data_IF_921021174221
#
_entry.id   IF_921021174221
#
_cell.length_a   1.000
_cell.length_b   1.000
_cell.length_c   1.000
_cell.angle_alpha   90.00
_cell.angle_beta   90.00
_cell.angle_gamma   90.00
#
_symmetry.space_group_name_H-M   'P 1'
#
loop_
_entity.id
_entity.type
_entity.pdbx_description
1 polymer ?
#
# COMPACT_ATOMS: atom_id res chain seq x y z
N UNK A 1 -7.56 -24.89 -7.69
CA UNK A 1 -6.47 -24.42 -7.71
C UNK A 1 -6.53 -23.04 -6.42
N UNK A 2 -5.63 -23.06 -5.07
CA UNK A 2 -5.85 -21.78 -4.41
C UNK A 2 -5.50 -20.83 -4.99
N UNK A 3 -6.06 -19.52 -5.15
CA UNK A 3 -5.43 -18.17 -5.42
C UNK A 3 -5.37 -17.44 -4.43
N UNK A 4 -3.61 -16.33 -4.10
CA UNK A 4 -3.26 -15.59 -3.68
C UNK A 4 -3.00 -14.76 -4.30
N UNK A 5 -4.22 -13.18 -3.72
CA UNK A 5 -4.00 -12.23 -4.37
C UNK A 5 -3.19 -11.15 -3.56
N UNK A 6 -2.38 -10.60 -4.27
CA UNK A 6 -1.20 -9.91 -3.68
C UNK A 6 -0.95 -8.03 -3.63
N UNK A 7 -1.41 -7.15 -3.34
CA UNK A 7 -1.37 -5.74 -3.33
C UNK A 7 -0.36 -4.84 -3.08
N UNK A 8 -0.23 -4.34 -4.08
CA UNK A 8 0.94 -3.17 -3.57
C UNK A 8 0.38 -2.01 -2.94
N UNK A 9 -0.08 -2.08 -1.57
CA UNK A 9 -0.98 -0.63 -0.89
C UNK A 9 -0.09 0.41 -1.48
N UNK A 10 1.73 1.17 -1.14
CA UNK A 10 1.97 1.96 -1.52
C UNK A 10 1.90 2.55 -3.06
N UNK A 11 1.88 1.68 -3.78
CA UNK A 11 1.49 2.17 -5.18
C UNK A 11 -0.26 2.68 -5.51
N UNK A 12 -1.30 1.75 -4.40
CA UNK A 12 -2.81 2.48 -4.31
C UNK A 12 -2.73 3.31 -3.56
N UNK A 13 -2.43 3.87 -2.58
CA UNK A 13 -1.78 5.08 -2.06
C UNK A 13 -1.72 6.20 -3.05
N UNK A 14 -0.72 6.22 -3.73
CA UNK A 14 -0.05 7.16 -4.43
C UNK A 14 -1.00 7.22 -5.62
N UNK A 15 -1.91 6.22 -6.43
CA UNK A 15 -2.72 6.58 -7.36
C UNK A 15 -4.08 6.90 -6.95
N UNK A 16 -4.40 6.69 -5.39
CA UNK A 16 -5.62 7.36 -4.80
C UNK A 16 -5.41 8.76 -4.94
N UNK A 17 -4.25 9.24 -4.44
CA UNK A 17 -4.20 10.41 -3.61
C UNK A 17 -4.19 11.66 -5.06
N UNK A 18 -3.62 11.12 -6.48
CA UNK A 18 -3.68 11.74 -7.29
C UNK A 18 -4.64 11.78 -8.43
N UNK A 19 -5.35 10.77 -7.94
CA UNK A 19 -6.97 10.62 -8.68
C UNK A 19 -8.33 11.08 -8.12
N UNK A 20 -7.77 10.99 -6.74
CA UNK A 20 -9.59 11.29 -5.67
C UNK A 20 -9.81 13.11 -5.49
N UNK A 21 -10.61 14.08 -5.95
CA UNK A 21 -10.65 14.99 -5.26
C UNK A 21 -10.08 15.28 -3.87
N UNK A 22 -9.86 16.90 -3.44
CA UNK A 22 -10.08 17.18 -2.35
C UNK A 22 -11.00 16.93 -1.05
N UNK A 23 -11.10 15.53 -0.42
CA UNK A 23 -12.01 15.09 -0.13
C UNK A 23 -11.77 15.38 1.39
N UNK A 24 -12.31 15.91 2.17
CA UNK A 24 -11.69 16.26 3.85
C UNK A 24 -13.48 15.91 4.87
N UNK A 25 -12.54 15.25 5.95
CA UNK A 25 -13.69 15.20 6.82
C UNK A 25 -14.27 15.97 7.78
N UNK A 26 -15.69 16.54 8.71
CA UNK A 26 -15.74 17.30 9.53
C UNK A 26 -15.04 18.10 10.17
N UNK A 27 -13.80 17.24 10.97
CA UNK A 27 -12.09 18.54 11.70
C UNK A 27 -11.05 18.57 10.37
N UNK A 28 -11.68 18.66 8.64
CA UNK A 28 -11.51 19.85 7.81
C UNK A 28 -9.97 18.49 7.57
N UNK A 29 -9.83 17.37 8.24
CA UNK A 29 -8.57 16.80 7.18
C UNK A 29 -8.78 15.62 6.12
N UNK A 30 -7.64 15.50 5.47
CA UNK A 30 -7.88 14.92 4.52
C UNK A 30 -8.18 13.24 4.19
N UNK A 31 -9.20 12.78 3.68
CA UNK A 31 -9.86 11.74 3.67
C UNK A 31 -9.71 10.97 2.42
N UNK A 32 -9.19 11.80 1.18
CA UNK A 32 -9.77 10.93 -0.47
C UNK A 32 -8.52 10.33 -0.27
N UNK A 33 -7.29 10.17 -0.30
CA UNK A 33 -6.06 8.98 -0.48
C UNK A 33 -6.83 7.44 0.49
N UNK A 34 -7.30 7.62 1.29
CA UNK A 34 -7.97 6.45 2.57
C UNK A 34 -9.54 5.83 1.50
N UNK A 35 -10.34 6.95 0.79
CA UNK A 35 -11.48 6.62 0.49
C UNK A 35 -10.97 5.47 -0.90
N UNK A 36 -10.08 6.77 -1.43
CA UNK A 36 -9.53 5.76 -3.02
C UNK A 36 -9.49 4.20 -2.72
N UNK A 37 -8.37 3.88 -1.69
CA UNK A 37 -7.48 2.91 -1.97
C UNK A 37 -9.21 1.91 -0.96
N UNK A 38 -9.38 2.53 -0.12
CA UNK A 38 -10.29 1.36 0.12
C UNK A 38 -11.46 0.79 -0.64
N UNK A 39 -12.00 1.57 -2.16
CA UNK A 39 -12.74 1.45 -2.75
C UNK A 39 -11.98 0.30 -4.01
N UNK A 40 -10.70 0.66 -4.01
CA UNK A 40 -10.16 -0.22 -5.05
C UNK A 40 -10.03 -1.33 -4.38
N UNK A 41 -9.47 -1.78 -3.28
CA UNK A 41 -9.52 -3.03 -2.58
C UNK A 41 -10.88 -4.30 -2.40
N UNK A 42 -12.13 -3.25 -1.91
CA UNK A 42 -13.70 -3.60 -2.03
C UNK A 42 -13.48 -4.28 -3.90
N UNK A 43 -13.39 -3.26 -4.64
CA UNK A 43 -13.29 -3.64 -6.20
C UNK A 43 -12.44 -5.02 -6.40
N UNK A 44 -11.62 -5.25 -6.04
CA UNK A 44 -10.26 -6.11 -6.65
C UNK A 44 -11.28 -7.48 -5.90
N UNK A 45 -11.58 -7.16 -4.81
CA UNK A 45 -12.00 -8.42 -3.71
C UNK A 45 -13.23 -8.96 -4.68
N UNK A 46 -14.29 -8.09 -5.28
CA UNK A 46 -15.35 -8.39 -6.13
C UNK A 46 -14.96 -9.15 -7.60
N UNK A 47 -13.69 -8.38 -8.22
CA UNK A 47 -13.78 -8.40 -9.50
C UNK A 47 -12.40 -9.69 -9.62
N UNK A 48 -12.17 -10.40 -8.54
CA UNK A 48 -11.10 -11.44 -8.02
C UNK A 48 -11.11 -12.20 -6.61
N UNK A 49 -12.14 -12.76 -6.72
CA UNK A 49 -12.44 -13.57 -6.13
C UNK A 49 -10.79 -14.52 -5.71
N UNK A 50 -10.38 -14.85 -4.25
CA UNK A 50 -9.31 -15.90 -4.21
C UNK A 50 -9.10 -15.87 -2.61
N UNK A 51 -8.72 -17.37 -2.89
CA UNK A 51 -8.52 -18.12 -1.45
C UNK A 51 -7.39 -17.25 -0.20
N UNK A 52 -7.02 -16.70 -0.68
CA UNK A 52 -6.08 -15.53 -0.02
C UNK A 52 -5.85 -13.96 -0.21
N UNK A 53 -5.26 -13.04 0.46
CA UNK A 53 -5.41 -11.98 0.32
C UNK A 53 -4.26 -11.16 1.05
N UNK A 54 -3.37 -10.25 0.62
CA UNK A 54 -2.67 -9.43 1.55
C UNK A 54 -2.33 -8.23 0.67
N UNK A 55 -2.18 -7.04 1.84
CA UNK A 55 -1.85 -5.97 1.56
C UNK A 55 -0.83 -5.79 1.94
N UNK A 56 0.17 -5.22 0.74
CA UNK A 56 1.74 -4.64 0.88
C UNK A 56 1.85 -3.26 1.32
N UNK A 57 2.46 -2.85 2.30
CA UNK A 57 3.35 -1.41 1.99
C UNK A 57 4.67 -1.11 2.23
N UNK A 58 5.10 -0.45 1.56
CA UNK A 58 6.83 0.30 2.32
C UNK A 58 6.91 0.17 3.53
N UNK A 59 7.88 -0.28 3.99
CA UNK A 59 8.54 0.40 5.46
C UNK A 59 9.17 1.75 5.23
N UNK A 60 8.86 2.06 6.28
CA UNK A 60 9.79 3.74 6.49
C UNK A 60 10.89 3.29 6.75
N UNK A 61 11.58 4.17 6.04
CA UNK A 61 13.62 4.25 6.62
C UNK A 61 14.16 3.98 4.89
N UNK A 62 15.28 3.52 5.22
CA UNK A 62 15.95 2.71 4.37
C UNK A 62 16.10 1.45 4.12
N UNK A 63 16.54 0.96 2.65
CA UNK A 63 16.10 -0.15 2.00
C UNK A 63 17.46 -0.53 1.91
N UNK A 64 18.02 -1.63 1.53
CA UNK A 64 19.16 -2.63 1.18
C UNK A 64 19.71 -1.76 -0.20
N UNK A 65 19.10 -1.39 -0.75
CA UNK A 65 18.89 -0.48 -2.34
C UNK A 65 19.70 1.14 -1.75
N UNK A 66 19.47 1.54 -0.98
CA UNK A 66 20.05 2.86 -0.27
C UNK A 66 21.55 2.17 0.07
N UNK A 67 21.70 1.86 0.47
CA UNK A 67 23.56 1.15 0.75
C UNK A 67 23.89 0.65 -0.37
N UNK A 68 23.71 -0.66 -0.95
CA UNK A 68 24.25 -0.57 -2.42
C UNK A 68 24.54 0.64 -3.42
N UNK A 69 23.59 1.69 -3.43
CA UNK A 69 23.58 3.01 -4.43
C UNK A 69 22.92 3.77 -3.81
N UNK A 70 23.76 4.89 -3.30
CA UNK A 70 23.15 6.24 -2.61
C UNK A 70 21.85 7.22 -3.48
N UNK A 71 22.59 7.35 -4.89
CA UNK A 71 21.50 7.91 -5.95
C UNK A 71 19.80 7.13 -6.28
N UNK A 72 20.03 5.95 -5.38
CA UNK A 72 18.73 4.83 -5.92
C UNK A 72 17.90 5.85 -5.84
N UNK A 73 16.64 5.82 -6.20
CA UNK A 73 15.17 6.80 -6.24
C UNK A 73 16.17 8.31 -5.57
N UNK A 74 17.10 8.88 -5.72
CA UNK A 74 17.33 10.32 -5.14
C UNK A 74 16.57 11.39 -5.83
N UNK A 75 15.67 11.04 -6.80
CA UNK A 75 15.13 12.31 -7.36
C UNK A 75 13.35 12.22 -7.08
N UNK A 76 12.98 11.33 -6.18
CA UNK A 76 11.37 11.21 -5.76
C UNK A 76 11.29 11.80 -4.51
N UNK A 77 10.39 12.49 -5.09
CA UNK A 77 9.82 13.99 -4.54
C UNK A 77 9.52 13.20 -3.21
N UNK A 78 9.17 14.19 -2.16
CA UNK A 78 8.85 13.82 -1.15
C UNK A 78 7.78 13.39 -0.63
N UNK A 79 7.15 12.83 0.50
CA UNK A 79 5.64 12.91 0.32
C UNK A 79 4.84 13.97 0.57
N UNK A 80 3.76 14.21 0.09
CA UNK A 80 2.88 15.51 0.57
C UNK A 80 2.23 15.42 1.64
N UNK A 81 2.34 16.61 2.34
CA UNK A 81 1.96 16.07 3.59
C UNK A 81 0.21 15.67 4.18
N UNK A 82 -0.24 16.08 2.97
CA UNK A 82 -1.97 15.43 3.10
C UNK A 82 -1.92 14.08 2.78
N UNK A 83 -0.84 13.33 1.86
CA UNK A 83 -1.19 12.38 2.12
C UNK A 83 -0.24 11.41 3.26
N UNK A 84 0.37 12.26 3.84
CA UNK A 84 1.25 11.64 4.85
C UNK A 84 0.20 11.36 5.85
N UNK A 85 -0.03 12.05 6.67
CA UNK A 85 -1.51 12.50 7.75
C UNK A 85 -2.52 10.77 7.73
N UNK A 86 -2.69 10.34 6.28
CA UNK A 86 -3.66 9.74 5.78
C UNK A 86 -3.19 8.05 6.13
N UNK A 87 -1.79 7.76 6.10
CA UNK A 87 -1.10 6.64 6.28
C UNK A 87 -1.85 5.42 7.48
N UNK A 88 -1.96 6.38 8.36
CA UNK A 88 -1.87 5.79 9.82
C UNK A 88 -3.43 5.12 9.87
N UNK A 89 -4.09 6.36 9.68
CA UNK A 89 -6.02 5.97 9.45
C UNK A 89 -6.26 4.80 8.16
N UNK A 90 -5.42 4.93 6.88
CA UNK A 90 -5.63 3.99 5.86
C UNK A 90 -5.10 2.63 6.47
N UNK A 91 -4.00 2.26 7.05
CA UNK A 91 -3.99 1.04 8.12
C UNK A 91 -4.66 0.37 8.80
N UNK A 92 -5.14 1.34 9.76
CA UNK A 92 -5.98 0.95 11.02
C UNK A 92 -7.25 0.18 10.07
N UNK A 93 -7.85 1.11 9.12
CA UNK A 93 -9.17 0.94 8.21
C UNK A 93 -8.86 -0.46 7.90
N UNK A 94 -7.41 -0.46 6.44
CA UNK A 94 -7.14 -2.21 6.34
C UNK A 94 -7.28 -3.04 7.06
N UNK A 95 -6.71 -2.98 7.66
CA UNK A 95 -6.63 -3.70 8.85
C UNK A 95 -8.54 -4.47 9.80
N UNK A 96 -9.18 -3.55 9.97
CA UNK A 96 -10.62 -3.38 10.11
C UNK A 96 -10.96 -4.30 9.06
N UNK A 97 -11.21 -4.04 7.98
CA UNK A 97 -11.46 -4.48 6.68
C UNK A 97 -11.13 -5.84 6.59
N UNK A 98 -10.18 -6.76 7.45
CA UNK A 98 -10.07 -7.99 7.24
C UNK A 98 -9.00 -8.41 6.53
N UNK A 99 -8.33 -7.21 6.31
CA UNK A 99 -6.94 -7.44 5.02
C UNK A 99 -6.02 -7.69 6.15
N UNK A 100 -4.82 -9.08 5.94
CA UNK A 100 -3.77 -8.60 6.34
C UNK A 100 -2.70 -7.45 5.38
N UNK A 101 -2.72 -6.80 6.75
CA UNK A 101 -1.30 -5.76 6.14
C UNK A 101 0.31 -6.10 6.33
N UNK A 102 0.82 -5.75 5.47
CA UNK A 102 2.27 -6.28 5.34
C UNK A 102 2.97 -5.75 5.32
N UNK A 103 3.91 -5.21 6.42
CA UNK A 103 4.87 -4.37 6.66
C UNK A 103 6.58 -4.40 6.93
N UNK A 104 7.22 -4.94 5.94
CA UNK A 104 8.47 -5.50 6.23
C UNK A 104 9.69 -4.41 6.22
N UNK A 105 10.55 -4.26 7.07
CA UNK A 105 11.17 -3.46 7.07
C UNK A 105 12.72 -3.95 6.65
N UNK A 106 13.62 -2.79 5.60
CA UNK A 106 14.79 -3.04 5.32
C UNK A 106 14.68 -3.56 3.72
N UNK A 107 13.31 -4.05 3.21
CA UNK A 107 12.88 -4.46 1.82
C UNK A 107 11.66 -3.33 1.33
N UNK A 108 12.24 -3.48 -0.01
CA UNK A 108 10.49 -2.63 -0.88
C UNK A 108 9.22 -3.34 -0.60
N UNK A 109 8.53 -3.00 -1.10
CA UNK A 109 6.87 -3.64 -1.53
C UNK A 109 7.00 -4.93 -2.38
N UNK A 110 7.69 -4.89 -3.39
CA UNK A 110 8.05 -5.40 -4.48
C UNK A 110 8.75 -6.48 -4.48
N UNK A 111 10.05 -6.56 -3.50
CA UNK A 111 10.63 -7.64 -2.93
C UNK A 111 9.48 -8.22 -1.91
N UNK A 112 8.63 -8.00 -1.37
CA UNK A 112 7.77 -9.09 -0.13
C UNK A 112 6.59 -9.55 -1.34
N UNK A 113 6.08 -9.07 -1.93
CA UNK A 113 4.99 -9.30 -3.38
C UNK A 113 5.86 -11.01 -4.10
N UNK A 114 6.76 -10.18 -4.19
CA UNK A 114 8.10 -11.01 -5.33
C UNK A 114 8.18 -12.53 -4.28
N UNK A 115 8.54 -12.38 -3.08
CA UNK A 115 9.18 -13.44 -2.21
C UNK A 115 7.62 -14.27 -1.70
N UNK A 116 6.35 -13.49 -1.68
CA UNK A 116 4.89 -14.38 -1.26
C UNK A 116 4.78 -15.20 -2.62
N UNK A 117 4.81 -14.45 -3.89
CA UNK A 117 4.50 -14.52 -4.93
C UNK A 117 4.91 -16.62 -5.27
N UNK A 118 6.53 -16.26 -5.14
CA UNK A 118 7.25 -17.38 -5.49
C UNK A 118 6.89 -18.24 -4.37
N UNK A 119 6.73 -18.02 -3.15
CA UNK A 119 6.18 -19.04 -2.01
C UNK A 119 5.06 -20.47 -2.53
N UNK A 120 4.40 -18.85 -2.59
CA UNK A 120 2.83 -19.58 -3.42
C UNK A 120 2.79 -20.96 -4.27
N UNK A 121 4.24 -20.73 -4.92
CA UNK A 121 3.95 -21.67 -6.54
C UNK A 121 3.50 -23.00 -5.42
N UNK A 122 4.58 -23.31 -4.17
CA UNK A 122 4.39 -24.61 -4.05
C UNK A 122 3.65 -25.20 -3.56
#
# INVERSE_FOLDING_TARGET
>A
MKTLLLVDGSSYLYRAFHAMPDLRNSANEPVGAIQGVLNMLRRLHKDYPSDYSACVFDAKGKTFRDDLYPEYKANRVSMPDDLRVQIEPLYETIRAMGWPLIIEEGVEADDVIGALAKQAEK
#
